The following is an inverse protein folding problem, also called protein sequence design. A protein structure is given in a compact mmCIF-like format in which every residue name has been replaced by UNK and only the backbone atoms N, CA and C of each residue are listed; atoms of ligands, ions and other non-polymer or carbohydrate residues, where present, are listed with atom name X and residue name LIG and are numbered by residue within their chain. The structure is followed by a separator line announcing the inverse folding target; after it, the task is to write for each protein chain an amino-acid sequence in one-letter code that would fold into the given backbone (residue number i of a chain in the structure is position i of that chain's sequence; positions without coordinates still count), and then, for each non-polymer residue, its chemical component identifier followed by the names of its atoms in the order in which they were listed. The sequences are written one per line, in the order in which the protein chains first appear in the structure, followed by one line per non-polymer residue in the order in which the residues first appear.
data_IF_276673530747
#
_entry.id   IF_276673530747
#
_cell.length_a   1.000
_cell.length_b   1.000
_cell.length_c   1.000
_cell.angle_alpha   90.00
_cell.angle_beta   90.00
_cell.angle_gamma   90.00
#
_symmetry.space_group_name_H-M   'P 1'
#
loop_
_entity.id
_entity.type
_entity.pdbx_description
1 polymer ?
#
# COMPACT_ATOMS: atom_id res chain seq x y z
N UNK A 1 -46.78 51.21 2.80
CA UNK A 1 -45.57 51.05 3.36
C UNK A 1 -44.75 49.56 2.77
N UNK A 2 -43.60 49.25 1.84
CA UNK A 2 -43.43 48.61 1.41
C UNK A 2 -41.90 48.03 2.49
N UNK A 3 -42.00 47.20 3.25
CA UNK A 3 -40.99 46.94 3.87
C UNK A 3 -39.37 46.96 3.34
N UNK A 4 -38.59 47.67 3.16
CA UNK A 4 -37.57 47.68 2.40
C UNK A 4 -36.50 46.94 3.88
N UNK A 5 -36.65 45.17 3.26
CA UNK A 5 -35.54 44.93 3.93
C UNK A 5 -34.48 44.99 3.31
N UNK A 6 -32.95 44.98 3.70
CA UNK A 6 -31.68 45.01 3.20
C UNK A 6 -31.46 43.69 3.21
N UNK A 7 -30.91 43.50 2.25
CA UNK A 7 -30.38 41.94 2.15
C UNK A 7 -29.59 41.08 2.68
N UNK A 8 -28.67 41.82 3.54
CA UNK A 8 -27.87 41.38 4.55
C UNK A 8 -28.55 41.31 6.01
N UNK A 9 -29.57 41.94 6.54
CA UNK A 9 -30.30 41.54 7.56
C UNK A 9 -31.05 40.85 7.16
N UNK A 10 -31.74 40.27 6.02
CA UNK A 10 -32.46 39.07 5.93
C UNK A 10 -32.03 37.87 6.10
N UNK A 11 -30.34 37.91 5.51
CA UNK A 11 -29.61 37.10 5.37
C UNK A 11 -29.49 36.57 7.10
N UNK A 12 -28.75 37.74 8.01
CA UNK A 12 -28.65 37.68 9.11
C UNK A 12 -29.85 37.09 10.09
N UNK A 13 -30.82 37.64 9.84
CA UNK A 13 -32.24 37.22 10.82
C UNK A 13 -32.73 35.64 10.44
N UNK A 14 -32.23 35.08 9.03
CA UNK A 14 -31.80 33.63 8.50
C UNK A 14 -31.00 32.45 8.84
N UNK A 15 -30.03 33.34 9.35
CA UNK A 15 -28.54 32.57 9.61
C UNK A 15 -28.90 32.45 11.51
N UNK A 16 -29.60 33.19 12.22
CA UNK A 16 -29.97 33.38 13.47
C UNK A 16 -30.40 32.36 14.91
N UNK A 17 -30.60 31.13 13.96
CA UNK A 17 -30.76 29.98 14.46
C UNK A 17 -29.54 28.62 14.12
N UNK A 18 -28.41 29.12 13.15
CA UNK A 18 -27.62 28.38 12.38
C UNK A 18 -26.67 28.00 13.29
N UNK A 19 -26.31 26.79 13.68
CA UNK A 19 -24.89 26.62 14.05
C UNK A 19 -23.87 26.49 12.96
N UNK A 20 -22.79 27.13 12.45
CA UNK A 20 -21.64 26.83 11.32
C UNK A 20 -20.74 25.78 12.09
N UNK A 21 -20.76 24.99 11.51
CA UNK A 21 -19.83 23.89 11.92
C UNK A 21 -18.41 24.03 10.60
N UNK A 22 -17.16 24.48 10.68
CA UNK A 22 -15.89 24.89 10.06
C UNK A 22 -16.08 23.54 9.91
N UNK A 23 -15.79 22.73 8.81
CA UNK A 23 -15.53 21.06 8.66
C UNK A 23 -14.25 21.44 7.02
N UNK A 24 -13.23 20.79 7.55
CA UNK A 24 -12.22 21.07 6.40
C UNK A 24 -13.02 20.81 5.28
N UNK A 25 -13.33 19.85 5.06
CA UNK A 25 -13.78 18.56 3.89
C UNK A 25 -15.49 19.59 3.06
N UNK A 26 -16.13 20.60 3.85
CA UNK A 26 -16.62 21.35 3.94
C UNK A 26 -16.60 23.21 3.33
N UNK A 27 -15.45 22.99 3.58
CA UNK A 27 -15.06 24.13 2.72
C UNK A 27 -14.89 24.50 1.36
N UNK A 28 -14.93 24.03 0.73
CA UNK A 28 -15.62 23.34 -0.58
C UNK A 28 -16.55 23.92 -1.18
N UNK A 29 -18.13 23.66 -0.55
CA UNK A 29 -19.33 23.75 -0.28
C UNK A 29 -19.77 24.71 0.00
N UNK A 30 -19.12 25.82 -0.47
CA UNK A 30 -19.73 27.50 -0.17
C UNK A 30 -21.21 27.91 -0.37
N UNK A 31 -22.16 26.53 -0.68
CA UNK A 31 -23.75 27.05 -0.50
C UNK A 31 -24.52 26.18 0.17
N UNK A 32 -23.86 25.32 1.22
CA UNK A 32 -24.26 24.18 1.98
C UNK A 32 -24.71 24.78 3.48
N UNK A 33 -26.08 24.96 3.31
CA UNK A 33 -26.12 25.19 5.24
C UNK A 33 -26.65 24.24 5.71
N UNK A 34 -25.91 23.51 6.56
CA UNK A 34 -26.85 22.47 7.35
C UNK A 34 -27.64 23.27 8.05
N UNK A 35 -28.57 22.47 8.13
CA UNK A 35 -30.19 22.88 9.30
C UNK A 35 -29.76 22.00 10.73
N UNK A 36 -29.61 22.28 11.56
CA UNK A 36 -30.02 21.83 12.77
C UNK A 36 -31.64 22.05 13.02
N UNK A 37 -32.35 21.10 12.85
CA UNK A 37 -33.88 21.21 13.10
C UNK A 37 -34.20 21.33 14.48
N UNK A 38 -33.61 20.40 15.15
CA UNK A 38 -33.68 20.92 16.56
C UNK A 38 -32.28 20.98 17.72
N UNK A 39 -32.45 21.70 18.96
CA UNK A 39 -31.53 21.46 19.84
C UNK A 39 -31.06 20.16 20.48
N UNK A 40 -32.24 19.31 20.05
CA UNK A 40 -31.70 17.56 20.40
C UNK A 40 -30.79 16.99 19.51
N UNK A 41 -31.06 17.37 18.03
CA UNK A 41 -29.68 16.71 16.82
C UNK A 41 -28.50 16.24 17.81
N UNK A 42 -27.72 15.39 17.51
CA UNK A 42 -26.91 14.47 17.85
C UNK A 42 -26.04 15.23 16.16
N UNK A 43 -26.30 16.02 15.41
CA UNK A 43 -25.65 16.65 14.20
C UNK A 43 -24.11 16.99 14.33
N UNK A 44 -23.76 17.67 15.85
CA UNK A 44 -21.99 18.07 16.16
C UNK A 44 -21.37 16.69 16.20
N UNK A 45 -21.95 15.90 16.85
CA UNK A 45 -21.75 14.70 17.13
C UNK A 45 -20.78 13.43 16.12
N UNK A 46 -22.19 13.44 14.93
CA UNK A 46 -21.80 12.52 13.82
C UNK A 46 -21.12 13.73 13.19
N UNK A 47 -21.05 15.42 12.78
CA UNK A 47 -19.92 15.65 11.76
C UNK A 47 -18.97 15.19 12.56
N UNK A 48 -18.33 15.49 13.91
CA UNK A 48 -17.39 15.64 14.35
C UNK A 48 -16.47 13.92 14.61
N UNK A 49 -17.70 12.77 14.13
CA UNK A 49 -17.15 11.40 13.83
C UNK A 49 -17.07 11.15 12.41
N UNK A 50 -17.10 12.03 11.53
CA UNK A 50 -16.92 11.99 10.24
C UNK A 50 -15.77 12.53 10.10
N UNK A 51 -15.51 13.55 10.65
CA UNK A 51 -13.92 15.11 10.67
C UNK A 51 -12.97 13.77 11.01
N UNK A 52 -12.75 12.77 12.01
CA UNK A 52 -12.59 11.77 12.41
C UNK A 52 -12.02 10.59 11.59
N UNK A 53 -12.77 10.03 10.82
CA UNK A 53 -12.98 8.86 9.79
C UNK A 53 -12.38 9.37 8.41
N UNK A 54 -12.51 10.65 8.42
CA UNK A 54 -11.76 11.20 6.42
C UNK A 54 -10.38 11.69 7.03
N UNK A 55 -10.14 12.47 8.29
CA UNK A 55 -8.48 12.47 8.82
C UNK A 55 -8.06 11.07 9.54
N UNK A 56 -8.60 9.59 9.48
CA UNK A 56 -7.88 8.66 9.67
C UNK A 56 -7.63 7.85 8.75
N UNK A 57 -8.24 7.73 7.74
CA UNK A 57 -8.63 7.68 6.65
C UNK A 57 -7.13 8.09 5.49
N UNK A 58 -6.84 9.41 5.30
CA UNK A 58 -5.71 10.32 5.21
C UNK A 58 -4.69 10.15 5.45
N UNK A 59 -4.56 10.00 7.28
CA UNK A 59 -3.29 9.38 7.65
C UNK A 59 -2.62 8.08 7.59
N UNK A 60 -3.86 7.19 7.55
CA UNK A 60 -3.39 5.85 6.85
C UNK A 60 -2.69 5.72 5.35
N UNK A 61 -3.53 6.55 4.36
CA UNK A 61 -2.84 6.31 3.32
C UNK A 61 -1.97 7.41 2.88
N UNK A 62 -1.72 8.13 3.57
CA UNK A 62 -0.16 8.95 3.63
C UNK A 62 1.04 7.97 4.12
N UNK A 63 0.91 7.14 5.01
CA UNK A 63 1.22 6.39 6.13
C UNK A 63 2.14 5.28 5.38
N UNK A 64 1.06 4.82 4.54
CA UNK A 64 1.24 3.43 3.14
C UNK A 64 2.09 3.80 2.24
N UNK A 65 1.40 5.11 1.40
CA UNK A 65 2.34 6.00 0.44
C UNK A 65 3.93 6.10 0.36
N UNK A 66 4.25 7.04 1.73
CA UNK A 66 5.15 7.41 2.09
C UNK A 66 6.38 6.06 2.34
N UNK A 67 5.46 4.93 2.74
CA UNK A 67 6.48 3.69 3.06
C UNK A 67 6.55 3.10 1.62
N UNK A 68 5.74 2.80 1.01
CA UNK A 68 6.00 3.04 -0.65
C UNK A 68 6.98 3.01 -1.30
N UNK A 69 6.85 4.39 -1.32
CA UNK A 69 7.94 5.25 -1.99
C UNK A 69 9.64 5.12 -1.39
N UNK A 70 9.73 5.84 -0.71
CA UNK A 70 10.54 6.08 0.67
C UNK A 70 11.82 4.03 0.42
N UNK A 71 10.76 3.38 0.87
CA UNK A 71 11.00 2.14 1.39
C UNK A 71 11.10 0.73 0.38
N UNK A 72 10.05 0.68 0.07
CA UNK A 72 9.26 -0.82 -0.31
C UNK A 72 9.80 -0.42 -2.02
N UNK A 73 9.03 0.69 -2.71
CA UNK A 73 9.73 0.21 -4.40
C UNK A 73 11.47 0.47 -4.46
N UNK A 74 12.30 1.23 -4.12
CA UNK A 74 13.67 1.65 -3.38
C UNK A 74 14.03 0.08 -3.31
N UNK A 75 13.99 -0.90 -2.19
CA UNK A 75 14.37 -1.90 -1.50
C UNK A 75 14.03 -3.45 -3.00
N UNK A 76 13.15 -3.01 -3.55
CA UNK A 76 12.16 -3.85 -4.59
C UNK A 76 12.88 -4.25 -5.75
N UNK A 77 12.99 -2.68 -6.45
CA UNK A 77 14.14 -2.34 -7.35
C UNK A 77 15.51 -2.97 -7.60
N UNK A 78 16.17 -2.14 -6.33
CA UNK A 78 17.70 -2.85 -5.87
C UNK A 78 17.24 -4.44 -5.95
N UNK A 79 16.72 -5.48 -5.52
CA UNK A 79 16.58 -6.65 -4.96
C UNK A 79 16.62 -6.86 -6.43
N UNK A 80 15.54 -6.03 -7.43
CA UNK A 80 15.39 -6.79 -8.66
C UNK A 80 16.77 -6.48 -9.90
N UNK A 81 17.67 -5.68 -9.94
CA UNK A 81 18.98 -5.58 -10.10
C UNK A 81 19.73 -6.42 -9.99
N UNK A 82 20.24 -6.65 -8.75
CA UNK A 82 20.85 -7.25 -8.15
C UNK A 82 20.48 -9.12 -8.61
N UNK A 83 19.23 -9.81 -8.37
CA UNK A 83 18.97 -10.59 -9.43
C UNK A 83 19.33 -11.08 -10.86
N UNK A 84 19.23 -10.09 -11.63
CA UNK A 84 18.92 -9.74 -12.96
C UNK A 84 20.78 -10.15 -13.36
N UNK A 85 21.49 -9.48 -12.51
CA UNK A 85 22.73 -8.97 -12.41
C UNK A 85 23.45 -10.42 -12.22
N UNK A 86 23.31 -10.78 -10.94
CA UNK A 86 23.72 -12.25 -10.53
C UNK A 86 23.40 -13.62 -11.82
N UNK A 87 21.79 -13.12 -12.07
CA UNK A 87 21.34 -14.23 -13.03
C UNK A 87 22.26 -14.11 -14.36
N UNK A 88 22.81 -13.32 -15.10
CA UNK A 88 23.78 -12.75 -15.70
C UNK A 88 25.40 -13.58 -15.42
N UNK A 89 25.94 -13.32 -14.68
CA UNK A 89 27.04 -13.57 -14.30
C UNK A 89 26.81 -15.45 -13.93
N UNK A 90 26.14 -15.40 -13.43
CA UNK A 90 25.78 -17.13 -13.20
C UNK A 90 25.58 -17.96 -14.59
N UNK A 91 24.79 -17.20 -15.55
CA UNK A 91 24.80 -17.70 -16.78
C UNK A 91 25.60 -17.81 -17.51
N UNK A 92 26.67 -16.54 -17.63
CA UNK A 92 27.86 -16.66 -18.50
C UNK A 92 29.11 -17.65 -17.70
N UNK A 93 28.84 -18.11 -16.45
CA UNK A 93 29.71 -18.96 -16.00
C UNK A 93 29.21 -20.02 -16.18
N UNK A 94 28.15 -20.78 -16.15
CA UNK A 94 27.88 -21.81 -16.38
C UNK A 94 27.91 -22.51 -17.57
N UNK A 95 27.60 -21.66 -18.79
CA UNK A 95 27.74 -21.97 -20.17
C UNK A 95 29.42 -22.29 -20.44
N UNK A 96 30.18 -21.44 -19.79
CA UNK A 96 31.97 -21.86 -19.79
C UNK A 96 32.05 -23.38 -19.30
N UNK A 97 31.39 -23.47 -18.81
CA UNK A 97 31.28 -24.92 -18.39
C UNK A 97 30.67 -26.16 -19.22
N UNK A 98 32.39 -27.14 -19.27
CA UNK A 98 31.79 -28.11 -20.56
C UNK A 98 30.75 -29.09 -20.23
N UNK A 99 30.21 -29.15 -19.02
CA UNK A 99 29.08 -29.94 -18.67
C UNK A 99 28.35 -28.76 -17.43
N UNK A 100 26.93 -28.31 -18.23
CA UNK A 100 26.23 -27.69 -17.19
C UNK A 100 25.60 -28.69 -16.63
N UNK A 101 25.25 -28.78 -15.07
CA UNK A 101 24.28 -29.24 -14.38
C UNK A 101 23.10 -29.26 -14.52
N UNK A 102 22.00 -30.39 -14.46
CA UNK A 102 20.78 -29.61 -14.47
C UNK A 102 20.27 -28.62 -13.03
N UNK A 103 21.17 -28.75 -11.98
CA UNK A 103 20.50 -27.67 -10.66
C UNK A 103 21.63 -26.33 -11.17
N UNK A 104 22.39 -26.12 -12.32
CA UNK A 104 22.67 -24.88 -12.63
C UNK A 104 21.73 -24.40 -13.51
N UNK A 105 21.16 -25.18 -14.40
CA UNK A 105 19.59 -24.92 -14.93
C UNK A 105 18.79 -23.90 -14.21
N UNK A 106 18.32 -24.93 -13.24
CA UNK A 106 17.45 -24.73 -12.28
C UNK A 106 17.46 -23.55 -11.54
N UNK A 107 18.74 -23.44 -10.72
CA UNK A 107 19.09 -22.20 -10.66
C UNK A 107 18.67 -20.73 -10.89
N UNK A 108 19.10 -20.38 -11.96
CA UNK A 108 18.69 -20.44 -13.13
C UNK A 108 17.26 -19.48 -13.28
N UNK A 109 16.51 -20.91 -14.01
CA UNK A 109 15.21 -20.64 -14.04
C UNK A 109 14.36 -19.95 -12.93
N UNK A 110 14.81 -20.58 -11.42
CA UNK A 110 14.11 -19.92 -10.45
C UNK A 110 14.60 -18.29 -10.40
N UNK A 111 15.59 -17.97 -10.42
CA UNK A 111 16.05 -16.79 -10.10
C UNK A 111 15.33 -15.66 -11.12
N UNK A 112 15.10 -15.98 -12.42
CA UNK A 112 14.56 -15.54 -13.71
C UNK A 112 12.94 -15.19 -13.24
N UNK A 113 12.85 -16.41 -13.04
CA UNK A 113 11.08 -16.93 -12.24
C UNK A 113 10.62 -15.86 -11.52
N UNK A 114 11.47 -15.71 -10.61
CA UNK A 114 11.04 -14.78 -9.62
C UNK A 114 11.11 -13.30 -9.58
N UNK A 115 12.60 -13.22 -10.20
CA UNK A 115 12.60 -11.94 -11.08
C UNK A 115 11.32 -10.81 -11.89
N UNK A 116 10.70 -11.99 -12.50
CA UNK A 116 9.89 -11.79 -13.53
C UNK A 116 8.46 -11.23 -12.59
N UNK A 117 8.17 -12.51 -11.66
CA UNK A 117 6.93 -11.82 -10.41
C UNK A 117 7.01 -10.94 -9.85
N UNK A 118 8.54 -10.68 -9.13
CA UNK A 118 9.01 -9.64 -8.12
C UNK A 118 8.52 -8.08 -9.11
N UNK A 119 9.19 -8.30 -10.51
CA UNK A 119 8.72 -6.89 -11.21
C UNK A 119 7.27 -6.34 -11.65
N UNK A 120 6.35 -7.75 -11.72
CA UNK A 120 5.20 -7.94 -11.66
C UNK A 120 4.76 -7.01 -10.30
N UNK A 121 4.96 -7.78 -9.31
CA UNK A 121 4.80 -6.79 -7.95
C UNK A 121 5.18 -5.42 -8.00
N UNK A 122 6.31 -4.97 -7.84
CA UNK A 122 6.44 -3.31 -7.86
C UNK A 122 5.87 -2.67 -9.11
N UNK A 123 5.31 -3.31 -10.04
CA UNK A 123 5.14 -2.43 -11.34
C UNK A 123 3.07 -2.53 -11.05
N UNK A 124 2.54 -3.86 -11.47
CA UNK A 124 1.15 -3.49 -10.88
C UNK A 124 0.76 -3.53 -9.75
N UNK A 125 1.59 -3.78 -8.45
CA UNK A 125 1.02 -3.74 -7.06
C UNK A 125 1.81 -2.15 -6.40
N UNK A 126 2.77 -2.53 -5.97
CA UNK A 126 3.24 -1.28 -5.28
C UNK A 126 3.48 0.36 -5.90
N UNK A 127 3.91 0.31 -7.38
CA UNK A 127 3.52 1.55 -7.99
C UNK A 127 2.01 1.91 -8.20
N UNK A 128 0.92 1.30 -8.57
CA UNK A 128 -0.24 1.51 -8.89
C UNK A 128 -0.85 1.78 -7.51
N UNK A 129 -0.43 1.00 -6.63
CA UNK A 129 -1.04 1.61 -5.04
C UNK A 129 -0.47 2.92 -4.75
N UNK A 130 1.13 3.09 -5.12
CA UNK A 130 1.84 4.71 -4.92
C UNK A 130 1.07 5.71 -5.59
N UNK A 131 0.17 5.18 -6.51
CA UNK A 131 -0.25 6.01 -7.58
C UNK A 131 -1.60 6.59 -7.16
N UNK A 132 -2.23 5.50 -6.93
CA UNK A 132 -3.95 5.59 -6.44
C UNK A 132 -3.75 6.39 -5.10
N UNK A 133 -2.64 6.23 -3.66
CA UNK A 133 -2.54 7.32 -3.03
C UNK A 133 -2.42 8.29 -3.06
N UNK A 134 -1.67 8.67 -4.21
CA UNK A 134 -0.88 9.98 -4.11
C UNK A 134 -2.05 11.35 -4.89
N UNK A 135 -2.79 10.53 -5.23
CA UNK A 135 -4.13 10.94 -5.97
C UNK A 135 -4.77 11.61 -4.73
N UNK A 136 -4.32 13.25 -4.62
CA UNK A 136 -5.18 14.01 -3.87
C UNK A 136 -6.76 13.97 -4.52
N UNK A 137 -7.83 13.55 -3.33
CA UNK A 137 -8.76 13.91 -4.53
C UNK A 137 -9.28 15.38 -4.81
N UNK A 138 -9.43 15.91 -5.83
CA UNK A 138 -8.91 16.84 -6.45
C UNK A 138 -10.90 17.80 -5.73
N UNK A 139 -10.29 19.18 -5.29
CA UNK A 139 -11.35 19.42 -3.98
C UNK A 139 -12.53 20.03 -5.14
N UNK A 140 -12.73 19.69 -6.28
CA UNK A 140 -13.83 20.14 -7.36
C UNK A 140 -14.56 18.60 -7.33
N UNK A 141 -13.92 17.42 -7.13
CA UNK A 141 -15.46 16.10 -7.97
C UNK A 141 -16.16 16.07 -6.56
N UNK A 142 -17.19 16.51 -6.70
CA UNK A 142 -18.24 16.12 -6.02
C UNK A 142 -18.52 14.46 -5.51
N UNK A 143 -17.64 13.71 -5.03
CA UNK A 143 -17.83 12.38 -4.85
C UNK A 143 -17.21 12.72 -3.52
N UNK A 144 -18.08 12.46 -1.99
CA UNK A 144 -17.93 12.21 -0.96
C UNK A 144 -17.68 10.70 -0.65
N UNK A 145 -17.12 9.84 -1.27
CA UNK A 145 -16.75 8.86 -1.20
C UNK A 145 -14.95 8.16 -1.84
N UNK A 146 -14.03 9.41 -1.84
CA UNK A 146 -12.69 8.71 -2.01
C UNK A 146 -12.55 8.78 -0.93
N UNK A 147 -13.26 7.90 -0.01
CA UNK A 147 -12.80 6.71 1.05
C UNK A 147 -12.30 5.04 0.43
N UNK A 148 -10.56 4.90 0.55
CA UNK A 148 -10.36 3.51 0.46
C UNK A 148 -11.37 2.74 0.58
N UNK A 149 -11.95 1.90 0.39
CA UNK A 149 -13.21 0.75 0.98
C UNK A 149 -12.69 -0.04 1.70
N UNK A 150 -13.16 -0.74 2.41
CA UNK A 150 -12.82 -2.09 2.93
C UNK A 150 -12.78 -3.43 1.67
N UNK A 151 -13.36 -3.22 1.03
CA UNK A 151 -12.87 -4.25 -0.04
C UNK A 151 -11.39 -3.87 -0.90
N UNK A 152 -11.27 -2.73 -1.11
CA UNK A 152 -10.16 -2.00 -1.99
C UNK A 152 -8.78 -2.29 -0.80
N UNK A 153 -9.01 -2.30 0.19
CA UNK A 153 -8.10 -2.51 1.32
C UNK A 153 -7.76 -4.15 0.95
N UNK A 154 -8.91 -4.83 1.50
CA UNK A 154 -8.71 -6.59 1.10
C UNK A 154 -8.03 -7.21 -0.16
N UNK A 155 -8.49 -6.54 -1.04
CA UNK A 155 -7.72 -6.77 -2.72
C UNK A 155 -6.22 -6.99 -2.31
N UNK A 156 -5.43 -5.30 -1.80
CA UNK A 156 -4.31 -5.00 -1.74
C UNK A 156 -3.66 -6.05 -0.64
N UNK A 157 -4.53 -6.66 -0.06
CA UNK A 157 -4.13 -7.26 1.05
C UNK A 157 -3.86 -9.00 0.69
N UNK A 158 -4.78 -9.50 0.02
CA UNK A 158 -4.41 -10.53 -0.65
C UNK A 158 -3.76 -10.63 -1.82
N UNK A 159 -3.58 -9.72 -2.70
CA UNK A 159 -1.76 -9.79 -3.45
C UNK A 159 -1.17 -9.69 -3.15
N UNK A 160 -0.54 -8.99 -1.61
CA UNK A 160 0.41 -8.66 -0.79
C UNK A 160 0.53 -9.83 -0.45
N UNK A 161 -0.27 -10.85 0.49
CA UNK A 161 0.06 -11.92 1.32
C UNK A 161 0.68 -13.21 0.11
N UNK A 162 -0.09 -13.48 -1.21
CA UNK A 162 0.28 -14.38 -2.55
C UNK A 162 2.26 -13.69 -2.93
N UNK A 163 2.30 -12.68 -3.03
CA UNK A 163 3.67 -12.28 -2.99
C UNK A 163 4.52 -12.80 -1.87
N UNK A 164 3.81 -12.62 -0.84
CA UNK A 164 4.63 -12.86 0.71
C UNK A 164 4.95 -14.21 0.74
N UNK A 165 4.08 -15.21 -0.10
CA UNK A 165 4.90 -16.32 0.61
C UNK A 165 5.81 -17.04 -0.99
N UNK A 166 5.63 -16.50 -2.08
CA UNK A 166 6.15 -16.32 -3.48
C UNK A 166 7.68 -16.19 -2.67
N UNK A 167 8.07 -14.89 -1.73
CA UNK A 167 9.31 -14.72 -1.32
C UNK A 167 9.69 -15.40 -0.54
N UNK A 168 8.81 -16.21 0.38
CA UNK A 168 9.74 -16.89 1.22
C UNK A 168 10.20 -18.31 0.82
N UNK A 169 9.50 -18.81 -0.15
CA UNK A 169 9.95 -19.68 -0.78
C UNK A 169 11.13 -19.57 -1.56
N UNK A 170 11.22 -18.36 -2.33
CA UNK A 170 12.85 -18.02 -3.23
C UNK A 170 13.97 -17.50 -1.73
N UNK A 171 13.83 -17.25 -0.74
CA UNK A 171 14.48 -16.98 0.20
C UNK A 171 14.84 -18.30 1.33
N UNK A 172 13.65 -19.25 1.48
CA UNK A 172 14.41 -20.28 1.52
C UNK A 172 15.26 -20.87 0.49
N UNK A 173 14.86 -20.99 -0.85
CA UNK A 173 15.62 -21.45 -1.77
C UNK A 173 17.06 -21.06 -2.09
N UNK A 174 17.43 -20.09 -1.86
CA UNK A 174 18.59 -19.13 -2.23
C UNK A 174 19.35 -19.81 -0.44
N UNK A 175 18.77 -19.81 0.64
CA UNK A 175 19.23 -20.05 1.52
C UNK A 175 20.17 -21.58 1.50
N UNK A 176 19.13 -22.76 0.61
CA UNK A 176 19.35 -23.72 0.89
C UNK A 176 20.64 -24.14 -0.32
N UNK A 177 20.84 -23.30 -1.54
CA UNK A 177 21.51 -23.21 -2.57
C UNK A 177 22.98 -22.80 -1.58
N UNK A 178 23.01 -21.92 -1.29
CA UNK A 178 24.16 -21.10 -0.28
C UNK A 178 24.61 -22.17 0.64
N UNK A 179 23.54 -22.76 1.78
CA UNK A 179 24.44 -24.03 2.21
C UNK A 179 24.58 -25.32 1.92
N UNK A 180 24.71 -25.43 0.58
CA UNK A 180 25.09 -26.56 0.02
C UNK A 180 24.12 -27.91 0.12
N UNK A 181 23.08 -27.70 0.88
CA UNK A 181 22.41 -29.28 1.36
C UNK A 181 22.61 -30.15 0.59
N UNK A 182 22.03 -31.26 0.67
CA UNK A 182 22.51 -32.57 -0.39
C UNK A 182 21.13 -32.43 -1.80
N UNK A 183 20.47 -31.66 -1.61
CA UNK A 183 20.09 -31.20 -3.06
C UNK A 183 20.75 -30.63 -3.78
N UNK A 184 21.44 -29.61 -3.64
CA UNK A 184 22.77 -28.97 -4.33
C UNK A 184 24.03 -29.00 -4.15
N UNK A 185 24.26 -30.84 -3.79
CA UNK A 185 25.67 -30.75 -3.41
C UNK A 185 26.17 -30.70 -5.23
N UNK A 186 25.30 -30.19 -6.24
CA UNK A 186 26.22 -30.81 -7.36
C UNK A 186 26.30 -29.09 -7.72
N UNK A 187 25.85 -28.46 -7.17
CA UNK A 187 25.98 -27.15 -7.26
C UNK A 187 27.30 -26.33 -6.88
N UNK A 188 28.14 -26.40 -8.06
CA UNK A 188 29.32 -25.52 -7.24
C UNK A 188 29.73 -24.17 -7.82
N UNK A 189 29.38 -23.19 -6.38
CA UNK A 189 29.71 -22.23 -6.48
C UNK A 189 31.25 -21.82 -6.03
N UNK A 190 31.42 -20.48 -6.92
CA UNK A 190 32.97 -19.76 -6.33
C UNK A 190 32.56 -19.07 -4.50
N UNK A 191 32.94 -18.69 -4.58
CA UNK A 191 33.19 -17.73 -2.86
C UNK A 191 32.46 -16.40 -3.40
N UNK A 192 32.81 -15.52 -4.41
CA UNK A 192 32.46 -14.53 -4.98
C UNK A 192 30.80 -14.95 -5.32
N UNK A 193 30.40 -16.04 -6.17
CA UNK A 193 28.94 -16.06 -6.39
C UNK A 193 27.69 -16.52 -5.26
N UNK A 194 28.92 -16.81 -4.28
CA UNK A 194 28.43 -17.63 -3.07
C UNK A 194 27.99 -15.91 -1.75
N UNK A 195 28.68 -15.25 -2.01
CA UNK A 195 28.81 -13.95 -1.29
C UNK A 195 27.55 -13.34 -1.82
N UNK A 196 28.07 -13.51 -3.43
CA UNK A 196 26.46 -12.51 -4.07
C UNK A 196 25.14 -13.24 -4.15
N UNK A 197 25.00 -14.38 -3.70
CA UNK A 197 23.66 -15.23 -3.28
C UNK A 197 23.34 -15.25 -1.94
N UNK A 198 23.92 -14.63 -1.41
CA UNK A 198 24.27 -14.17 0.19
C UNK A 198 23.25 -13.35 0.41
N UNK A 199 23.91 -12.37 -0.13
CA UNK A 199 23.28 -10.66 -0.61
C UNK A 199 21.90 -10.83 -0.84
N UNK A 200 21.57 -11.40 -1.81
CA UNK A 200 20.32 -11.66 -2.76
C UNK A 200 19.46 -12.68 -1.02
N UNK A 201 19.65 -13.36 -0.74
CA UNK A 201 18.79 -13.53 0.55
C UNK A 201 19.02 -12.78 1.09
N UNK A 202 19.86 -11.90 2.03
CA UNK A 202 19.32 -10.82 3.00
C UNK A 202 18.23 -9.33 2.00
N UNK A 203 18.36 -9.47 1.31
CA UNK A 203 17.36 -8.40 0.55
C UNK A 203 16.22 -9.19 0.07
N UNK A 204 16.21 -10.47 0.08
CA UNK A 204 15.27 -10.95 0.24
C UNK A 204 13.90 -11.04 1.29
N UNK A 205 14.72 -11.30 2.53
CA UNK A 205 14.55 -11.44 3.78
C UNK A 205 14.34 -10.11 4.37
N UNK A 206 14.86 -8.83 3.83
CA UNK A 206 14.77 -7.75 3.83
C UNK A 206 13.07 -7.65 2.97
N UNK A 207 12.90 -7.61 1.80
CA UNK A 207 11.78 -7.70 0.73
C UNK A 207 10.67 -7.95 1.79
N UNK A 208 10.72 -9.07 2.07
CA UNK A 208 9.83 -9.79 2.68
C UNK A 208 9.39 -9.31 4.37
N UNK A 209 10.26 -8.91 4.81
CA UNK A 209 10.09 -7.73 6.20
C UNK A 209 9.07 -6.72 5.98
N UNK A 210 9.68 -6.46 4.98
CA UNK A 210 8.47 -4.98 4.46
C UNK A 210 7.04 -5.54 3.65
N UNK A 211 7.09 -6.52 3.37
CA UNK A 211 5.81 -6.82 2.78
C UNK A 211 4.78 -7.53 3.94
N UNK A 212 5.55 -7.94 4.78
CA UNK A 212 4.86 -8.58 6.08
C UNK A 212 4.01 -7.15 6.65
N UNK A 213 5.21 -6.03 6.94
CA UNK A 213 4.86 -4.77 7.31
C UNK A 213 3.41 -3.82 6.56
N UNK A 214 3.70 -4.36 5.46
CA UNK A 214 2.28 -3.59 4.89
C UNK A 214 1.25 -4.26 4.88
N UNK A 215 1.32 -5.70 5.00
CA UNK A 215 0.52 -6.58 5.48
C UNK A 215 -0.72 -6.33 6.71
N UNK A 216 0.45 -6.19 7.69
CA UNK A 216 -0.28 -5.46 8.96
C UNK A 216 -0.69 -4.31 8.80
N UNK A 217 0.05 -3.18 8.68
CA UNK A 217 -0.70 -2.09 7.91
C UNK A 217 -2.07 -2.09 7.54
N UNK A 218 -2.13 -2.51 6.15
CA UNK A 218 -3.71 -2.39 5.36
C UNK A 218 -4.65 -4.01 6.61
N UNK A 219 -4.31 -4.93 7.64
CA UNK A 219 -5.00 -5.39 8.62
C UNK A 219 -5.47 -4.01 9.78
N UNK A 220 -4.71 -3.49 10.16
CA UNK A 220 -5.01 -2.37 11.33
C UNK A 220 -5.87 -1.19 10.63
N UNK A 221 -5.75 -0.76 9.06
CA UNK A 221 -6.22 -0.16 8.11
C UNK A 221 -7.93 -0.73 8.39
N UNK A 222 -7.52 -1.72 7.80
CA UNK A 222 -9.53 -2.56 7.33
C UNK A 222 -9.73 -3.10 8.84
N UNK A 223 -9.38 -3.03 9.96
CA UNK A 223 -10.09 -3.02 10.83
C UNK A 223 -10.65 -1.71 11.41
N UNK A 224 -9.93 -0.70 11.65
CA UNK A 224 -10.87 0.36 11.88
C UNK A 224 -12.06 0.47 10.86
N UNK A 225 -11.86 0.58 9.57
CA UNK A 225 -12.76 0.92 8.85
C UNK A 225 -14.14 0.10 9.07
N UNK A 226 -13.88 -1.18 9.24
CA UNK A 226 -14.80 -1.98 9.82
C UNK A 226 -15.61 -1.54 11.17
N UNK A 227 -14.68 -1.53 11.92
CA UNK A 227 -14.99 -1.22 13.81
C UNK A 227 -16.34 0.42 13.22
N UNK A 228 -15.84 1.22 12.52
CA UNK A 228 -16.79 2.35 12.06
C UNK A 228 -17.39 1.71 11.85
N UNK A 229 -17.66 1.34 10.53
CA UNK A 229 -19.01 1.22 9.68
C UNK A 229 -19.99 0.13 10.60
N UNK A 230 -19.62 -0.68 11.73
CA UNK A 230 -20.19 -1.26 12.57
C UNK A 230 -20.75 -0.45 14.18
N UNK A 231 -20.28 1.05 14.25
CA UNK A 231 -20.90 1.36 14.85
C UNK A 231 -21.97 2.17 14.38
N UNK A 232 -22.11 2.52 12.40
CA UNK A 232 -22.63 3.10 12.34
C UNK A 232 -24.00 2.68 11.95
N UNK A 233 -23.90 0.97 12.07
CA UNK A 233 -25.21 0.39 12.11
C UNK A 233 -25.97 -0.03 12.84
N UNK A 234 -25.31 0.50 14.20
CA UNK A 234 -26.01 0.15 15.73
C UNK A 234 -26.54 1.46 16.03
N UNK A 235 -26.29 2.42 15.31
CA UNK A 235 -26.88 3.72 15.79
C UNK A 235 -28.40 4.24 14.76
#
# INVERSE_FOLDING_TARGET
MIPLFNYPDLQRRFCEGFTFYPFKALEQYSGFIYKNYTREDHMPNVLDHYSREYEFNDVQAQKLLRKLQQKDIPVTGELLFKLQLSSRQLEERFRSLKRSSAIHRQLLETMDTYHRLLAVYQHNVQERIAVQLSVVPDENEDDPCNIVSVLHIQQVQDVVREFLQSTEVMAIYLKECVAGKRRFAKLILTVEETDNLQELVSLTAQVRSLQDRNFCMLEEWKQQVVLFERRHTMN
#
